data_IF_201270671174
#
_entry.id   IF_201270671174
#
_cell.length_a   1.000
_cell.length_b   1.000
_cell.length_c   1.000
_cell.angle_alpha   90.00
_cell.angle_beta   90.00
_cell.angle_gamma   90.00
#
_symmetry.space_group_name_H-M   'P 1'
#
loop_
_entity.id
_entity.type
_entity.pdbx_description
1 polymer ?
#
# COMPACT_ATOMS: atom_id res chain seq x y z
N UNK A 1 -11.90 4.79 15.81
CA UNK A 1 -11.04 5.54 15.60
C UNK A 1 -10.62 4.82 13.62
N UNK A 2 -10.61 5.93 12.88
CA UNK A 2 -9.61 5.19 11.76
C UNK A 2 -8.16 4.56 11.72
N UNK A 3 -7.53 4.57 12.69
CA UNK A 3 -6.18 4.10 13.20
C UNK A 3 -6.92 2.86 13.58
N UNK A 4 -7.78 2.51 14.78
CA UNK A 4 -7.88 1.18 14.99
C UNK A 4 -8.61 0.72 14.02
N UNK A 5 -9.01 0.79 12.89
CA UNK A 5 -9.59 0.40 11.90
C UNK A 5 -8.55 -0.23 10.78
N UNK A 6 -7.63 0.93 10.34
CA UNK A 6 -6.39 0.21 9.66
C UNK A 6 -5.56 -0.65 10.15
N UNK A 7 -5.59 -0.22 11.50
CA UNK A 7 -4.89 -2.04 12.43
C UNK A 7 -5.89 -3.49 12.48
N UNK A 8 -6.96 -3.21 12.27
CA UNK A 8 -7.48 -4.56 12.13
C UNK A 8 -7.54 -4.72 10.66
N UNK A 9 -7.19 -4.22 9.79
CA UNK A 9 -7.79 -4.19 8.26
C UNK A 9 -5.83 -5.00 7.81
N UNK A 10 -5.28 -4.37 8.60
CA UNK A 10 -3.65 -4.81 8.24
C UNK A 10 -3.35 -6.25 8.27
N UNK A 11 -4.06 -6.46 10.33
CA UNK A 11 -3.82 -7.61 10.55
C UNK A 11 -4.73 -8.81 9.64
N UNK A 12 -5.94 -8.24 9.89
CA UNK A 12 -6.53 -9.34 8.95
C UNK A 12 -5.78 -9.62 7.63
N UNK A 13 -5.28 -9.01 6.91
CA UNK A 13 -4.81 -8.61 5.42
C UNK A 13 -3.71 -9.85 5.70
N UNK A 14 -2.62 -9.80 6.52
CA UNK A 14 -1.25 -10.30 6.65
C UNK A 14 -2.02 -11.43 7.48
N UNK A 15 -2.90 -12.06 7.78
CA UNK A 15 -3.24 -13.37 8.81
C UNK A 15 -4.19 -14.02 7.36
N UNK A 16 -4.26 -13.57 6.61
CA UNK A 16 -5.91 -14.16 5.66
C UNK A 16 -5.12 -14.05 4.44
N UNK A 17 -4.09 -13.34 3.67
CA UNK A 17 -3.73 -13.28 2.37
C UNK A 17 -2.00 -13.49 2.56
N UNK A 18 -1.44 -14.99 2.57
CA UNK A 18 -0.80 -15.41 2.80
C UNK A 18 0.04 -15.21 1.38
N UNK A 19 1.56 -15.39 1.47
CA UNK A 19 2.45 -15.06 -0.03
C UNK A 19 2.36 -16.67 -0.93
N UNK A 20 2.55 -16.29 -1.98
CA UNK A 20 1.99 -17.44 -3.30
C UNK A 20 3.39 -17.98 -2.95
N UNK A 21 3.10 -19.54 -3.02
CA UNK A 21 4.19 -20.28 -3.13
C UNK A 21 5.18 -20.04 -3.97
N UNK A 22 6.57 -20.39 -3.95
CA UNK A 22 6.98 -19.98 -5.23
C UNK A 22 7.23 -20.42 -6.57
N UNK A 23 6.55 -22.02 -6.68
CA UNK A 23 6.04 -22.55 -7.45
C UNK A 23 4.86 -22.65 -8.31
N UNK A 24 4.20 -21.94 -7.69
CA UNK A 24 2.51 -21.16 -7.96
C UNK A 24 2.63 -20.49 -8.95
N UNK A 25 1.74 -20.14 -10.45
CA UNK A 25 1.42 -19.48 -11.19
C UNK A 25 0.84 -18.16 -10.12
N UNK A 26 1.98 -17.08 -11.01
CA UNK A 26 0.75 -15.56 -10.58
C UNK A 26 -0.12 -15.26 -11.22
N UNK A 27 -1.61 -15.10 -10.83
CA UNK A 27 -2.30 -14.60 -11.73
C UNK A 27 -2.78 -13.41 -11.34
N UNK A 28 -2.73 -12.74 -12.57
CA UNK A 28 -3.26 -11.04 -12.15
C UNK A 28 -4.41 -11.20 -12.43
N UNK A 29 -5.33 -10.68 -10.95
CA UNK A 29 -6.61 -11.08 -10.54
C UNK A 29 -7.47 -9.52 -10.20
N UNK A 30 -8.46 -9.41 -10.00
CA UNK A 30 -9.25 -8.73 -9.39
C UNK A 30 -9.15 -9.02 -7.59
N UNK A 31 -9.22 -8.12 -6.74
CA UNK A 31 -9.16 -8.05 -5.53
C UNK A 31 -9.97 -9.54 -4.87
N UNK A 32 -11.03 -9.44 -4.97
CA UNK A 32 -12.12 -10.33 -4.71
C UNK A 32 -11.23 -11.34 -4.57
N UNK A 33 -10.95 -12.04 -6.52
CA UNK A 33 -10.40 -13.50 -5.98
C UNK A 33 -9.21 -13.54 -4.97
N UNK A 34 -8.68 -12.46 -5.10
CA UNK A 34 -6.97 -12.52 -4.43
C UNK A 34 -7.09 -13.34 -3.00
N UNK A 35 -8.68 -12.34 -2.41
CA UNK A 35 -8.84 -12.30 -1.21
C UNK A 35 -10.06 -14.13 -0.92
N UNK A 36 -10.92 -14.43 -1.99
CA UNK A 36 -11.39 -15.98 -2.33
C UNK A 36 -10.07 -17.29 -2.05
N UNK A 37 -9.08 -16.74 -2.80
CA UNK A 37 -8.00 -17.67 -3.08
C UNK A 37 -7.05 -17.41 -1.51
N UNK A 38 -7.09 -16.30 -1.13
CA UNK A 38 -6.11 -16.91 0.32
C UNK A 38 -4.39 -16.52 0.25
N UNK A 39 -4.23 -16.05 -0.53
CA UNK A 39 -2.49 -16.18 -1.08
C UNK A 39 -2.98 -15.03 -2.56
N UNK A 40 -1.65 -14.37 -2.47
CA UNK A 40 -1.00 -13.50 -3.08
C UNK A 40 0.57 -12.80 -3.17
N UNK A 41 1.38 -12.09 -4.53
CA UNK A 41 2.24 -11.67 -4.56
C UNK A 41 2.18 -10.42 -3.71
N UNK A 42 3.45 -9.84 -3.74
CA UNK A 42 3.45 -8.37 -2.66
C UNK A 42 2.53 -7.40 -3.24
N UNK A 43 2.66 -7.28 -4.35
CA UNK A 43 1.59 -6.11 -4.83
C UNK A 43 0.09 -6.22 -4.71
N UNK A 44 -0.05 -7.56 -4.92
CA UNK A 44 -1.47 -7.91 -4.58
C UNK A 44 -1.71 -8.01 -3.31
N UNK A 45 -1.16 -8.64 -2.39
CA UNK A 45 -1.55 -8.66 -1.00
C UNK A 45 -1.52 -6.85 -0.80
N UNK A 46 -0.84 -5.73 -1.08
CA UNK A 46 -1.28 -4.32 -0.92
C UNK A 46 -1.52 -3.93 -1.23
N UNK A 47 -2.18 -3.79 -2.64
CA UNK A 47 -3.51 -3.94 -3.40
C UNK A 47 -4.84 -4.11 -2.04
N UNK A 48 -5.03 -5.54 -1.72
CA UNK A 48 -5.84 -5.89 -0.61
C UNK A 48 -6.13 -4.97 -0.07
N UNK A 49 -5.25 -4.70 1.28
CA UNK A 49 -4.71 -3.94 2.35
C UNK A 49 -5.51 -2.15 1.64
N UNK A 50 -4.80 -1.96 0.87
CA UNK A 50 -4.98 -0.41 0.16
C UNK A 50 -6.82 -0.36 -0.14
N UNK A 51 -7.04 -1.10 -0.71
CA UNK A 51 -8.41 -1.31 -1.57
C UNK A 51 -9.42 -1.12 -0.45
N UNK A 52 -9.15 -2.31 0.48
CA UNK A 52 -10.06 -2.48 2.21
C UNK A 52 -10.10 -1.24 2.42
N UNK A 53 -8.88 -0.71 2.68
CA UNK A 53 -9.01 1.01 3.71
C UNK A 53 -9.72 1.57 2.97
N UNK A 54 -9.47 1.93 1.85
CA UNK A 54 -10.13 2.40 0.61
C UNK A 54 -11.48 2.69 0.75
N UNK A 55 -12.32 1.16 0.93
CA UNK A 55 -13.39 0.85 0.73
C UNK A 55 -14.62 1.10 2.01
N UNK A 56 -13.51 1.40 3.16
CA UNK A 56 -13.71 1.69 4.22
C UNK A 56 -13.97 3.32 4.94
N UNK A 57 -13.40 3.76 3.88
CA UNK A 57 -13.51 5.27 3.77
C UNK A 57 -12.23 6.19 3.87
N UNK A 58 -11.20 5.05 4.25
CA UNK A 58 -10.00 5.50 4.83
C UNK A 58 -9.16 5.72 3.38
N UNK A 59 -8.57 6.56 2.97
CA UNK A 59 -7.87 6.82 1.76
C UNK A 59 -6.02 6.33 1.94
N UNK A 60 -6.34 5.51 0.98
CA UNK A 60 -4.58 4.58 0.92
C UNK A 60 -4.15 4.16 -0.74
N UNK A 61 -2.87 4.56 -0.76
CA UNK A 61 -2.41 3.74 -2.00
C UNK A 61 -1.18 3.03 -1.44
N UNK A 62 -0.42 2.08 -2.73
CA UNK A 62 0.81 1.68 -2.24
C UNK A 62 1.58 2.18 -3.26
N UNK A 63 2.83 1.97 -3.37
CA UNK A 63 3.86 2.15 -4.12
C UNK A 63 5.31 1.32 -4.24
N UNK A 64 6.15 1.07 -5.17
CA UNK A 64 6.96 0.44 -5.26
C UNK A 64 8.08 1.06 -5.30
N UNK A 65 9.04 0.78 -4.45
CA UNK A 65 10.37 1.45 -3.92
C UNK A 65 11.22 0.80 -5.28
N UNK A 66 12.08 1.72 -5.50
CA UNK A 66 13.52 1.43 -6.73
C UNK A 66 14.12 0.43 -6.20
N UNK A 67 14.38 -0.39 -7.03
CA UNK A 67 15.28 -1.74 -6.83
C UNK A 67 16.36 -1.12 -5.80
N UNK A 68 16.86 -1.61 -4.64
CA UNK A 68 18.30 -1.27 -3.87
C UNK A 68 18.58 -2.55 -3.80
N UNK A 69 17.91 -4.05 -4.20
CA UNK A 69 18.93 -5.09 -4.74
C UNK A 69 18.06 -5.75 -5.11
N UNK A 70 17.87 -7.04 -5.44
CA UNK A 70 17.16 -8.15 -6.50
C UNK A 70 15.50 -8.27 -5.35
N UNK A 71 15.55 -7.77 -5.00
CA UNK A 71 14.39 -7.26 -4.01
C UNK A 71 13.30 -5.89 -4.47
N UNK A 72 12.29 -6.30 -4.17
CA UNK A 72 11.19 -5.09 -4.53
C UNK A 72 10.70 -4.84 -3.42
N UNK A 73 10.87 -3.65 -2.85
CA UNK A 73 10.25 -3.36 -1.69
C UNK A 73 8.80 -2.11 -1.72
N UNK A 74 7.78 -3.36 -1.38
CA UNK A 74 6.24 -2.63 -0.94
C UNK A 74 6.04 -1.82 0.01
N UNK A 75 5.84 -0.27 0.04
CA UNK A 75 5.30 0.55 1.16
C UNK A 75 3.86 0.98 0.50
N UNK A 76 2.98 0.45 1.67
CA UNK A 76 1.37 0.92 1.63
C UNK A 76 1.33 2.52 2.67
N UNK A 77 0.62 3.36 1.84
CA UNK A 77 0.40 4.36 2.80
C UNK A 77 -1.22 4.60 2.88
N UNK A 78 -1.63 5.08 4.25
CA UNK A 78 -2.92 5.33 4.53
C UNK A 78 -2.81 6.39 5.46
N UNK A 79 -4.09 7.16 4.71
CA UNK A 79 -4.83 8.95 5.43
C UNK A 79 -5.60 8.43 7.45
N UNK A 80 -4.73 8.37 8.04
CA UNK A 80 -5.39 8.66 9.28
C UNK A 80 -4.90 9.22 10.51
N UNK A 81 -5.82 10.27 10.75
CA UNK A 81 -5.35 11.51 12.03
C UNK A 81 -5.00 12.38 11.16
N UNK A 82 -5.29 12.94 9.88
CA UNK A 82 -5.04 13.85 8.84
C UNK A 82 -3.44 13.68 8.56
N UNK A 83 -2.34 12.64 8.52
CA UNK A 83 -1.50 12.24 8.50
C UNK A 83 -1.11 10.88 7.47
N UNK A 84 -0.45 10.85 6.58
CA UNK A 84 -0.01 9.56 5.67
C UNK A 84 0.77 8.99 6.84
N UNK A 85 0.53 7.58 7.15
CA UNK A 85 0.69 6.74 7.61
C UNK A 85 1.39 5.59 6.93
N UNK A 86 2.69 4.95 6.94
CA UNK A 86 3.07 3.77 6.43
C UNK A 86 3.29 2.65 6.66
N UNK A 87 2.97 1.16 6.16
CA UNK A 87 3.14 0.06 6.47
C UNK A 87 3.40 -1.14 5.07
N UNK A 88 4.66 -1.95 5.58
CA UNK A 88 4.65 -3.01 4.60
C UNK A 88 4.01 -4.11 5.15
N UNK A 89 3.02 -4.51 3.84
CA UNK A 89 1.95 -5.36 3.75
C UNK A 89 2.52 -7.12 3.72
N UNK A 90 3.22 -6.61 2.39
CA UNK A 90 4.32 -7.92 2.28
C UNK A 90 5.00 -8.50 3.25
N UNK A 91 5.60 -7.83 3.96
CA UNK A 91 6.49 -8.31 5.11
C UNK A 91 5.70 -8.64 6.62
N UNK A 92 4.51 -8.02 6.75
CA UNK A 92 3.94 -7.90 7.54
C UNK A 92 4.54 -6.64 8.69
N UNK A 93 4.83 -5.79 7.99
CA UNK A 93 5.57 -4.93 9.16
C UNK A 93 4.47 -3.39 9.42
N UNK A 94 4.24 -3.02 10.32
CA UNK A 94 3.18 -1.93 10.75
C UNK A 94 4.09 -0.94 11.25
N UNK A 95 4.78 0.22 11.26
CA UNK A 95 5.59 1.02 11.50
C UNK A 95 5.13 1.62 12.78
N UNK A 96 5.94 2.21 13.58
CA UNK A 96 5.36 2.53 14.23
C UNK A 96 6.69 3.80 15.62
N UNK A 97 6.20 5.01 15.71
CA UNK A 97 6.86 6.01 16.01
C UNK A 97 7.14 5.91 17.98
N UNK A 98 7.71 6.76 18.28
CA UNK A 98 8.14 6.66 19.47
C UNK A 98 7.12 6.62 20.47
N UNK A 99 5.84 6.95 20.08
CA UNK A 99 4.72 7.00 21.34
C UNK A 99 3.79 5.60 21.11
N UNK A 100 4.64 4.64 19.90
CA UNK A 100 3.71 3.13 19.27
C UNK A 100 2.16 3.63 18.83
N UNK A 101 2.41 4.81 18.56
CA UNK A 101 1.13 5.09 16.99
C UNK A 101 1.69 4.43 15.76
N UNK A 102 0.85 4.47 15.13
CA UNK A 102 1.09 4.54 13.16
C UNK A 102 2.24 5.22 13.16
N UNK A 103 3.03 5.41 12.27
CA UNK A 103 4.27 6.63 11.95
C UNK A 103 4.02 6.50 10.47
N UNK A 104 4.20 8.21 10.09
CA UNK A 104 4.40 8.60 9.12
C UNK A 104 5.89 8.29 8.73
N UNK A 105 6.00 8.77 7.51
CA UNK A 105 7.68 8.32 6.70
C UNK A 105 8.44 9.40 7.16
N UNK A 106 8.42 10.61 7.55
CA UNK A 106 9.04 11.69 8.35
C UNK A 106 9.58 10.99 9.83
N UNK A 107 8.40 10.46 10.05
CA UNK A 107 8.79 9.90 11.94
C UNK A 107 9.78 8.62 11.56
N UNK A 108 10.21 8.29 10.56
CA UNK A 108 10.82 6.57 10.26
C UNK A 108 12.27 7.56 9.39
N UNK A 109 12.18 7.98 8.78
CA UNK A 109 13.24 8.91 8.08
C UNK A 109 14.25 10.00 9.36
N UNK A 110 14.03 9.80 10.38
CA UNK A 110 13.78 10.85 11.78
C UNK A 110 14.87 10.03 12.30
N UNK A 111 14.26 8.68 12.43
CA UNK A 111 14.46 8.05 13.80
C UNK A 111 15.13 6.36 13.05
N UNK A 112 16.27 6.51 12.60
CA UNK A 112 16.58 5.46 11.66
C UNK A 112 17.16 3.90 12.72
N UNK A 113 17.79 4.74 13.79
CA UNK A 113 17.78 3.62 14.91
C UNK A 113 16.64 2.37 15.38
N UNK A 114 15.70 3.31 15.00
CA UNK A 114 14.24 2.41 15.26
C UNK A 114 14.01 0.99 13.89
N UNK A 115 14.28 1.87 12.82
CA UNK A 115 14.44 0.94 11.70
C UNK A 115 15.19 -0.29 11.67
N UNK A 116 16.17 -0.46 12.51
CA UNK A 116 17.07 -1.62 12.84
C UNK A 116 16.06 -2.81 13.68
N UNK A 117 15.35 -1.99 14.54
CA UNK A 117 14.40 -2.95 15.30
C UNK A 117 13.46 -4.25 14.50
N UNK A 118 12.89 -3.25 13.53
CA UNK A 118 12.43 -4.21 12.09
C UNK A 118 13.24 -4.79 11.09
N UNK A 119 14.15 -4.47 10.97
CA UNK A 119 15.14 -5.53 10.17
C UNK A 119 15.72 -6.81 10.77
N UNK A 120 15.88 -6.92 11.79
CA UNK A 120 16.62 -8.07 12.96
C UNK A 120 15.80 -9.34 13.08
N UNK A 121 14.44 -9.74 12.71
CA UNK A 121 13.44 -10.64 12.45
C UNK A 121 12.71 -11.45 11.36
N UNK A 122 12.72 -10.70 10.03
CA UNK A 122 11.79 -11.19 9.43
C UNK A 122 12.19 -10.83 8.15
N UNK A 123 13.44 -10.74 7.54
CA UNK A 123 13.97 -9.94 6.49
C UNK A 123 13.88 -11.43 5.46
N UNK A 124 12.78 -10.98 4.48
CA UNK A 124 12.53 -11.59 3.72
C UNK A 124 13.50 -10.94 2.42
N UNK A 125 14.09 -9.34 2.60
CA UNK A 125 15.20 -8.96 1.92
C UNK A 125 16.84 -8.97 2.52
N UNK A 126 17.28 -10.06 2.26
CA UNK A 126 18.67 -10.72 2.43
C UNK A 126 19.02 -9.25 1.86
N UNK A 127 19.84 -8.46 3.08
CA UNK A 127 21.06 -7.66 3.36
C UNK A 127 20.79 -6.19 2.97
N UNK A 128 19.12 -5.67 2.89
CA UNK A 128 18.76 -4.46 2.88
C UNK A 128 18.01 -4.50 4.43
N UNK A 129 18.50 -2.94 5.04
CA UNK A 129 17.85 -2.55 6.44
C UNK A 129 16.56 -1.45 5.82
N UNK A 130 15.44 -1.46 6.70
CA UNK A 130 14.64 -0.34 6.44
C UNK A 130 15.44 0.88 6.47
N UNK A 131 16.40 1.52 7.35
CA UNK A 131 17.09 2.37 7.63
C UNK A 131 17.51 2.96 6.06
N UNK A 132 17.88 1.79 5.41
CA UNK A 132 18.92 2.43 3.95
C UNK A 132 17.66 2.47 3.13
N UNK A 133 16.40 1.34 3.41
CA UNK A 133 15.29 2.17 2.55
C UNK A 133 14.58 2.94 2.24
N UNK A 134 14.38 3.71 3.77
CA UNK A 134 13.68 5.02 3.85
C UNK A 134 14.74 5.78 4.05
N UNK A 135 15.99 6.38 4.34
CA UNK A 135 17.41 7.21 4.01
C UNK A 135 17.02 7.78 2.28
N UNK A 136 16.61 9.13 2.28
CA UNK A 136 16.27 9.96 1.34
C UNK A 136 15.35 9.84 0.60
N UNK A 137 14.18 8.85 1.23
CA UNK A 137 12.75 9.01 0.68
C UNK A 137 11.97 9.58 1.18
N UNK A 138 11.10 10.28 -0.03
CA UNK A 138 10.13 11.43 0.61
C UNK A 138 8.66 11.14 0.06
N UNK A 139 7.83 11.59 0.75
CA UNK A 139 6.80 11.40 0.78
C UNK A 139 6.28 11.24 -0.76
N UNK A 140 5.70 10.08 -1.41
CA UNK A 140 5.50 9.87 -2.97
C UNK A 140 3.97 10.66 -2.94
N UNK A 141 3.81 11.06 -3.71
CA UNK A 141 2.34 11.81 -4.47
C UNK A 141 1.42 10.93 -4.36
N UNK A 142 0.26 10.85 -3.85
CA UNK A 142 -1.01 10.35 -4.02
C UNK A 142 -1.13 10.31 -5.74
N UNK A 143 -1.81 9.18 -6.52
CA UNK A 143 -2.10 9.17 -7.64
C UNK A 143 -3.68 9.51 -7.17
N UNK A 144 -4.15 10.24 -8.46
CA UNK A 144 -5.94 10.08 -8.11
C UNK A 144 -6.26 10.28 -9.65
N UNK A 145 -6.98 9.35 -9.80
CA UNK A 145 -8.02 8.70 -9.22
C UNK A 145 -6.79 7.83 -8.32
N UNK A 146 -7.33 7.43 -7.05
CA UNK A 146 -6.34 6.29 -6.30
C UNK A 146 -6.51 5.24 -6.47
N UNK A 147 -5.75 3.97 -7.35
CA UNK A 147 -6.10 2.65 -8.07
C UNK A 147 -7.02 1.87 -7.08
N UNK A 148 -6.85 1.99 -5.84
CA UNK A 148 -8.79 1.35 -4.72
C UNK A 148 -9.52 1.84 -5.40
N UNK A 149 -9.83 3.14 -5.70
CA UNK A 149 -11.26 3.86 -5.95
C UNK A 149 -11.64 3.28 -7.48
N UNK A 150 -10.48 3.19 -8.55
CA UNK A 150 -10.70 2.40 -9.92
C UNK A 150 -11.61 1.00 -9.62
N UNK A 151 -11.22 0.72 -9.09
CA UNK A 151 -11.84 -1.12 -8.49
C UNK A 151 -13.28 -0.51 -7.93
N UNK A 152 -13.83 0.12 -7.50
CA UNK A 152 -15.11 0.34 -7.00
C UNK A 152 -15.97 0.46 -8.20
N UNK A 153 -17.07 -0.23 -8.30
CA UNK A 153 -17.37 -0.11 -9.79
C UNK A 153 -18.14 1.73 -9.86
N UNK A 154 -19.02 1.72 -9.00
CA UNK A 154 -19.43 2.98 -9.04
C UNK A 154 -19.00 4.49 -9.18
N UNK A 155 -17.14 4.81 -8.60
CA UNK A 155 -16.49 5.31 -8.58
C UNK A 155 -15.59 5.14 -10.66
N UNK A 156 -15.30 4.24 -10.33
CA UNK A 156 -15.21 3.72 -11.97
C UNK A 156 -15.85 4.11 -12.90
N UNK A 157 -17.44 4.02 -12.91
CA UNK A 157 -18.92 4.44 -13.84
C UNK A 157 -18.03 6.55 -13.61
N UNK A 158 -18.16 6.65 -12.55
CA UNK A 158 -18.07 8.14 -12.58
C UNK A 158 -16.88 8.56 -13.40
N UNK A 159 -15.79 8.08 -12.89
CA UNK A 159 -14.26 8.33 -13.51
C UNK A 159 -14.99 8.26 -15.40
N UNK A 160 -15.10 6.90 -15.75
CA UNK A 160 -15.56 6.68 -17.15
C UNK A 160 -16.21 7.66 -17.75
N UNK A 161 -17.34 8.03 -17.30
CA UNK A 161 -18.18 9.26 -17.60
C UNK A 161 -17.71 10.12 -17.25
N UNK A 162 -16.82 10.88 -16.70
CA UNK A 162 -16.38 11.89 -16.55
C UNK A 162 -15.51 12.45 -17.71
N UNK A 163 -14.27 10.99 -17.98
CA UNK A 163 -13.29 11.51 -19.57
C UNK A 163 -14.07 11.35 -20.43
N UNK A 164 -15.14 10.16 -20.89
CA UNK A 164 -15.90 10.66 -22.27
C UNK A 164 -16.59 12.02 -22.37
N UNK A 165 -17.18 12.90 -21.24
CA UNK A 165 -17.26 13.88 -21.36
C UNK A 165 -16.27 15.34 -21.68
N UNK A 166 -15.16 14.82 -21.25
CA UNK A 166 -14.17 15.90 -21.02
C UNK A 166 -13.42 15.37 -22.92
N UNK A 167 -13.50 14.62 -22.91
CA UNK A 167 -13.33 14.33 -24.76
C UNK A 167 -13.80 14.83 -25.50
N UNK A 168 -15.53 15.01 -25.41
CA UNK A 168 -16.35 15.61 -26.16
C UNK A 168 -16.60 17.21 -26.49
N UNK A 169 -15.95 18.10 -25.30
CA UNK A 169 -14.83 19.04 -25.70
C UNK A 169 -14.52 20.05 -26.07
N UNK A 170 -12.88 19.11 -26.96
CA UNK A 170 -12.18 19.49 -27.82
C UNK A 170 -12.44 19.52 -28.96
N UNK A 171 -13.72 19.22 -29.63
CA UNK A 171 -14.24 19.42 -30.86
C UNK A 171 -14.85 20.49 -31.60
N UNK A 172 -14.87 21.40 -30.49
CA UNK A 172 -15.36 22.54 -31.30
C UNK A 172 -14.29 23.91 -31.47
N UNK A 173 -13.49 24.06 -31.78
CA UNK A 173 -12.78 25.22 -31.71
C UNK A 173 -11.55 24.93 -33.10
N UNK A 174 -11.90 24.79 -34.41
CA UNK A 174 -11.60 24.98 -35.57
C UNK A 174 -12.58 25.94 -36.73
#
# INVERSE_FOLDING_TARGET
SDSAKVEKLFQWTVQNIQPTPDDWSVVDDHILNIIIRGHGVADQRADVFTTLATYSGVPAFWVSLPKHSDAQILLSFVFVDDRWVVADVANGFQFRNSEGELATLDELVAQPARLKMYAAERTVIKDVSYAKVFSGLTMPKPQSPLRAELQMPLKRLIYEARAMLSLGTNDESD
#
